data_IF_785587119679
#
_entry.id   IF_785587119679
#
_cell.length_a   1.000
_cell.length_b   1.000
_cell.length_c   1.000
_cell.angle_alpha   90.00
_cell.angle_beta   90.00
_cell.angle_gamma   90.00
#
_symmetry.space_group_name_H-M   'P 1'
#
loop_
_entity.id
_entity.type
_entity.pdbx_description
1 polymer ?
#
# COMPACT_ATOMS: atom_id res chain seq x y z
N UNK A 1 15.60 8.79 20.33
CA UNK A 1 14.16 8.79 19.96
C UNK A 1 14.11 8.10 18.72
N UNK A 2 13.39 7.48 18.70
CA UNK A 2 12.92 6.98 17.51
C UNK A 2 12.73 7.92 16.26
N UNK A 3 12.65 7.68 15.03
CA UNK A 3 12.60 8.57 13.90
C UNK A 3 10.89 8.11 13.32
N UNK A 4 10.52 9.23 12.67
CA UNK A 4 9.19 9.26 12.50
C UNK A 4 8.85 8.01 11.28
N UNK A 5 10.06 8.04 10.41
CA UNK A 5 10.41 6.42 9.75
C UNK A 5 10.09 5.59 10.50
N UNK A 6 11.01 5.40 11.86
CA UNK A 6 10.48 4.23 12.06
C UNK A 6 9.42 3.83 13.50
N UNK A 7 8.75 5.06 13.36
CA UNK A 7 7.32 5.07 14.13
C UNK A 7 6.37 4.50 12.92
N UNK A 8 6.46 5.10 12.00
CA UNK A 8 5.31 4.91 10.80
C UNK A 8 5.83 3.63 10.21
N UNK A 9 6.61 2.92 9.92
CA UNK A 9 7.52 1.25 10.10
C UNK A 9 6.96 0.43 10.75
N UNK A 10 6.36 0.75 12.09
CA UNK A 10 5.73 0.11 12.95
C UNK A 10 4.41 -0.14 12.59
N UNK A 11 3.54 0.88 12.03
CA UNK A 11 2.22 0.63 11.75
C UNK A 11 1.79 -0.35 11.05
N UNK A 12 0.71 -0.35 10.92
CA UNK A 12 -0.19 -1.49 9.56
C UNK A 12 -1.31 -0.66 9.08
N UNK A 13 -0.87 -0.66 7.87
CA UNK A 13 -2.19 0.44 6.81
C UNK A 13 -3.41 -0.46 6.94
N UNK A 14 -4.54 0.58 6.82
CA UNK A 14 -6.24 0.08 6.51
C UNK A 14 -6.11 -0.35 5.40
N UNK A 15 -7.34 -1.11 4.64
CA UNK A 15 -7.89 -0.77 3.39
C UNK A 15 -9.24 -1.89 3.47
N UNK A 16 -10.20 -1.29 2.51
CA UNK A 16 -11.29 -1.66 2.21
C UNK A 16 -11.76 -2.61 2.01
N UNK A 17 -12.82 -3.85 2.82
CA UNK A 17 -12.54 -5.45 2.26
C UNK A 17 -12.73 -5.67 1.26
N UNK A 18 -14.04 -4.88 1.07
CA UNK A 18 -14.47 -5.28 -1.06
C UNK A 18 -13.47 -5.20 -1.76
N UNK A 19 -11.97 -4.88 -1.81
CA UNK A 19 -10.74 -5.33 -2.68
C UNK A 19 -10.33 -6.12 -2.13
N UNK A 20 -10.83 -7.04 -1.25
CA UNK A 20 -9.87 -8.69 -1.01
C UNK A 20 -9.77 -9.41 -2.17
N UNK A 21 -10.92 -9.47 -3.15
CA UNK A 21 -11.51 -10.41 -4.15
C UNK A 21 -11.57 -9.80 -5.66
N UNK A 22 -11.65 -8.59 -5.26
CA UNK A 22 -11.89 -7.87 -6.49
C UNK A 22 -10.66 -7.40 -7.23
N UNK A 23 -9.09 -7.17 -6.18
CA UNK A 23 -8.20 -6.07 -6.74
C UNK A 23 -7.02 -7.09 -6.00
N UNK A 24 -6.87 -7.24 -4.83
CA UNK A 24 -5.70 -8.04 -4.66
C UNK A 24 -5.57 -9.50 -4.49
N UNK A 25 -6.80 -10.52 -4.49
CA UNK A 25 -6.43 -11.71 -5.01
C UNK A 25 -6.44 -11.48 -6.81
N UNK A 26 -6.68 -10.72 -7.40
CA UNK A 26 -6.04 -10.61 -8.75
C UNK A 26 -5.07 -11.00 -8.86
N UNK A 27 -3.82 -9.86 -7.77
CA UNK A 27 -2.48 -9.63 -8.26
C UNK A 27 -1.59 -10.94 -7.57
N UNK A 28 -2.10 -11.08 -6.02
CA UNK A 28 -1.50 -11.82 -5.04
C UNK A 28 -2.47 -12.68 -4.36
N UNK A 29 -1.53 -13.72 -4.03
CA UNK A 29 -2.69 -15.05 -3.22
C UNK A 29 -2.75 -14.46 -1.52
N UNK A 30 -3.32 -13.61 -1.47
CA UNK A 30 -3.52 -13.13 -0.06
C UNK A 30 -4.45 -13.90 1.26
N UNK A 31 -4.32 -14.13 2.21
CA UNK A 31 -4.66 -14.62 3.27
C UNK A 31 -5.04 -16.99 3.06
N UNK A 32 -3.86 -17.04 2.12
CA UNK A 32 -4.18 -18.51 2.29
C UNK A 32 -2.97 -18.65 2.46
N UNK A 33 -2.03 -18.56 3.42
CA UNK A 33 -0.98 -19.25 4.13
C UNK A 33 0.13 -19.48 3.20
N UNK A 34 1.23 -20.05 3.72
CA UNK A 34 2.59 -20.52 3.47
C UNK A 34 3.09 -21.64 2.89
N UNK A 35 1.77 -22.79 2.65
CA UNK A 35 1.84 -24.03 1.94
C UNK A 35 1.11 -23.68 0.42
N UNK A 36 0.93 -22.56 -0.23
CA UNK A 36 0.52 -22.51 -1.46
C UNK A 36 1.49 -21.70 -2.06
N UNK A 37 3.01 -22.11 -2.22
CA UNK A 37 3.66 -21.59 -3.44
C UNK A 37 3.80 -21.55 -4.84
N UNK A 38 3.22 -22.93 -5.20
CA UNK A 38 2.74 -23.25 -6.43
C UNK A 38 1.65 -22.65 -7.04
N UNK A 39 0.34 -22.15 -6.23
CA UNK A 39 -0.65 -21.53 -6.35
C UNK A 39 0.18 -19.94 -6.73
N UNK A 40 1.04 -19.37 -6.37
CA UNK A 40 1.10 -18.03 -6.48
C UNK A 40 1.97 -17.78 -7.73
N UNK A 41 2.88 -18.80 -8.50
CA UNK A 41 3.91 -18.76 -9.49
C UNK A 41 3.02 -17.84 -10.33
N UNK A 42 1.17 -18.26 -10.62
CA UNK A 42 0.60 -17.45 -11.47
C UNK A 42 0.69 -16.17 -11.33
N UNK A 43 0.86 -15.53 -9.71
CA UNK A 43 0.48 -14.11 -9.97
C UNK A 43 1.59 -13.39 -10.15
N UNK A 44 0.83 -11.58 -10.04
CA UNK A 44 2.22 -10.72 -10.65
C UNK A 44 2.85 -10.45 -9.46
N UNK A 45 2.12 -10.32 -8.09
CA UNK A 45 2.57 -9.98 -7.05
C UNK A 45 3.10 -11.09 -6.00
N UNK A 46 4.00 -11.03 -5.23
CA UNK A 46 4.06 -11.99 -3.91
C UNK A 46 3.35 -12.08 -2.65
N UNK A 47 2.67 -10.60 -2.68
CA UNK A 47 1.98 -10.23 -1.26
C UNK A 47 1.08 -9.19 -1.53
N UNK A 48 -0.05 -9.38 -0.68
CA UNK A 48 -1.24 -7.87 -0.57
C UNK A 48 -0.60 -6.96 -0.50
N UNK A 49 0.55 -6.47 0.11
CA UNK A 49 0.95 -5.41 1.06
C UNK A 49 1.66 -4.91 -0.69
N UNK A 50 1.53 -5.68 -1.55
CA UNK A 50 2.74 -4.85 -2.90
C UNK A 50 1.94 -4.48 -3.85
N UNK A 51 0.17 -5.12 -3.72
CA UNK A 51 -1.01 -4.12 -4.46
C UNK A 51 -1.42 -2.94 -3.79
N UNK A 52 -1.19 -2.65 -2.58
CA UNK A 52 -1.47 -1.87 -1.48
C UNK A 52 -0.09 -0.74 -1.79
N UNK A 53 1.00 -1.57 -2.26
CA UNK A 53 2.14 0.07 -2.27
C UNK A 53 1.60 0.57 -3.85
N UNK A 54 0.90 -0.07 -4.66
CA UNK A 54 0.52 -0.14 -6.12
C UNK A 54 -0.28 0.73 -6.10
N UNK A 55 -1.47 0.48 -5.45
CA UNK A 55 -2.68 1.35 -5.29
C UNK A 55 -2.39 2.91 -4.96
N UNK A 56 -1.45 2.75 -3.30
CA UNK A 56 -0.78 4.31 -3.20
C UNK A 56 -0.39 4.79 -3.93
N UNK A 57 0.66 4.60 -4.74
CA UNK A 57 1.12 5.25 -5.82
C UNK A 57 0.49 6.09 -7.06
N UNK A 58 -0.72 5.03 -7.35
CA UNK A 58 -1.49 5.49 -8.92
C UNK A 58 -2.68 6.71 -7.58
N UNK A 59 -2.92 6.35 -6.41
CA UNK A 59 -3.06 8.02 -5.92
C UNK A 59 -2.86 8.62 -5.28
N UNK A 60 -1.26 8.14 -5.48
CA UNK A 60 -0.29 9.65 -4.77
C UNK A 60 0.20 10.49 -6.21
N UNK A 61 0.02 9.83 -7.56
CA UNK A 61 0.80 10.33 -8.57
C UNK A 61 -0.57 10.93 -9.55
N UNK A 62 -1.74 9.99 -9.07
CA UNK A 62 -3.18 10.68 -9.15
C UNK A 62 -3.53 12.58 -8.97
N UNK A 63 -2.77 12.45 -7.56
CA UNK A 63 -2.96 13.80 -6.32
C UNK A 63 -5.07 13.69 -5.80
N UNK A 64 -4.94 11.99 -6.05
CA UNK A 64 -6.79 11.92 -5.69
C UNK A 64 -6.41 10.89 -4.30
N UNK A 65 -7.22 11.66 -3.78
CA UNK A 65 -7.82 10.67 -2.33
C UNK A 65 -9.14 9.88 -2.28
N UNK A 66 -9.10 9.12 -1.21
CA UNK A 66 -10.75 8.46 -0.91
C UNK A 66 -11.12 8.63 0.22
N UNK A 67 -11.83 9.26 1.11
CA UNK A 67 -11.61 8.22 2.60
C UNK A 67 -12.23 7.05 2.54
N UNK A 68 -11.89 6.40 3.72
CA UNK A 68 -11.86 4.63 4.01
C UNK A 68 -13.52 5.09 4.41
N UNK A 69 -14.50 3.89 4.34
CA UNK A 69 -15.61 3.59 4.69
C UNK A 69 -15.88 3.65 6.63
N UNK A 70 -16.40 3.81 6.83
CA UNK A 70 -16.74 4.48 8.72
C UNK A 70 -17.01 3.57 9.06
N UNK A 71 -17.29 2.21 8.54
CA UNK A 71 -17.60 0.65 9.27
C UNK A 71 -16.45 0.10 9.60
N UNK A 72 -16.00 -0.24 10.41
CA UNK A 72 -14.80 -0.73 10.87
C UNK A 72 -15.21 -1.90 10.60
N UNK A 73 -16.16 -2.57 10.59
CA UNK A 73 -16.16 -4.33 10.41
C UNK A 73 -15.98 -4.32 8.65
N UNK A 74 -15.92 -3.82 7.63
CA UNK A 74 -15.61 -3.53 6.40
C UNK A 74 -13.82 -2.93 6.19
N UNK A 75 -13.20 -3.46 7.30
CA UNK A 75 -11.98 -2.83 6.77
C UNK A 75 -11.11 -4.07 7.56
N UNK A 76 -9.90 -3.70 6.60
CA UNK A 76 -8.67 -4.97 6.90
C UNK A 76 -7.17 -4.31 7.23
N UNK A 77 -6.83 -5.25 7.71
CA UNK A 77 -5.49 -4.88 7.49
C UNK A 77 -4.77 -6.20 6.92
N UNK A 78 -2.94 -5.79 6.97
CA UNK A 78 -2.38 -6.74 6.20
C UNK A 78 -1.36 -7.39 7.96
N UNK A 79 -1.37 -8.50 7.66
CA UNK A 79 -0.82 -9.53 8.76
C UNK A 79 0.36 -9.45 9.37
N UNK A 80 1.21 -8.05 8.60
CA UNK A 80 2.51 -7.81 8.74
C UNK A 80 2.68 -6.08 8.82
N UNK A 81 3.42 -5.40 10.05
CA UNK A 81 3.53 -3.77 10.26
C UNK A 81 4.50 -3.53 8.67
N UNK A 82 4.62 -2.21 8.18
CA UNK A 82 5.31 -1.63 7.10
C UNK A 82 6.81 -2.03 7.20
N UNK A 83 7.42 -2.24 8.36
CA UNK A 83 8.58 -2.76 9.05
C UNK A 83 9.07 -3.53 8.15
N UNK A 84 8.42 -4.65 8.13
CA UNK A 84 8.52 -6.09 7.37
C UNK A 84 8.22 -6.09 5.93
N UNK A 85 7.64 -5.44 5.04
CA UNK A 85 7.90 -5.00 4.00
C UNK A 85 8.85 -5.00 2.93
N UNK A 86 8.90 -6.40 2.10
CA UNK A 86 10.24 -6.19 1.35
C UNK A 86 11.38 -6.92 2.36
N UNK A 87 10.93 -7.63 3.24
CA UNK A 87 12.48 -8.22 3.68
C UNK A 87 12.04 -9.93 3.74
N UNK A 88 10.99 -10.20 2.63
CA UNK A 88 10.80 -11.77 2.67
C UNK A 88 11.43 -11.93 1.40
N UNK A 89 12.49 -12.90 1.79
CA UNK A 89 13.87 -13.70 0.62
C UNK A 89 12.55 -14.86 -0.04
N UNK A 90 12.99 -15.22 -1.47
CA UNK A 90 12.38 -15.93 -2.02
C UNK A 90 11.18 -16.03 -2.37
N UNK A 91 10.57 -15.29 -2.19
CA UNK A 91 9.03 -15.05 -2.93
C UNK A 91 9.05 -14.77 -4.03
N UNK A 92 8.48 -15.50 -5.02
CA UNK A 92 8.76 -15.52 -6.73
C UNK A 92 9.45 -15.84 -6.99
N UNK A 93 10.86 -15.88 -6.39
CA UNK A 93 12.23 -16.29 -7.14
C UNK A 93 13.31 -14.56 -7.21
N UNK A 94 12.43 -13.73 -5.77
CA UNK A 94 13.19 -11.94 -5.62
C UNK A 94 13.67 -12.19 -4.50
N UNK A 95 14.62 -11.47 -4.86
CA UNK A 95 15.68 -10.68 -3.82
C UNK A 95 14.38 -9.95 -2.71
N UNK A 96 15.15 -9.61 -1.67
CA UNK A 96 14.57 -8.40 -0.63
C UNK A 96 14.73 -7.35 -1.35
N UNK A 97 13.75 -6.31 -0.61
CA UNK A 97 13.58 -5.14 -1.86
C UNK A 97 13.01 -3.94 -0.51
N UNK A 98 14.04 -3.79 0.89
CA UNK A 98 13.88 -3.21 1.81
C UNK A 98 13.49 -1.56 1.64
N UNK A 99 14.47 -1.36 0.66
CA UNK A 99 14.67 -0.20 0.82
C UNK A 99 13.49 0.70 -0.28
N UNK A 100 12.32 0.18 -0.68
CA UNK A 100 10.94 0.24 -1.02
C UNK A 100 10.29 1.48 -0.14
N UNK A 101 10.36 0.72 0.91
CA UNK A 101 9.88 1.26 2.16
C UNK A 101 10.03 3.23 1.94
N UNK A 102 11.12 3.23 2.00
CA UNK A 102 12.04 4.49 2.39
C UNK A 102 11.87 5.74 1.10
N UNK A 103 11.21 5.17 0.05
CA UNK A 103 10.70 5.66 -1.41
C UNK A 103 8.99 5.84 -1.24
N UNK A 104 8.40 4.70 -0.37
CA UNK A 104 6.94 5.09 0.13
C UNK A 104 7.06 5.85 1.21
N UNK A 105 7.70 6.27 1.89
CA UNK A 105 7.98 6.82 3.20
C UNK A 105 8.23 8.40 2.71
N UNK A 106 8.95 9.12 1.73
CA UNK A 106 9.31 9.66 1.41
C UNK A 106 8.78 10.48 0.37
N UNK A 107 7.85 9.83 -0.74
CA UNK A 107 7.13 10.42 -1.45
C UNK A 107 5.95 10.40 -0.43
N UNK A 108 5.61 9.80 0.35
CA UNK A 108 4.36 10.40 1.08
C UNK A 108 4.50 11.50 2.25
N UNK A 109 5.80 11.78 2.59
CA UNK A 109 6.17 13.11 3.63
C UNK A 109 5.97 13.93 2.63
N UNK A 110 6.64 14.28 1.23
CA UNK A 110 6.52 14.61 0.34
C UNK A 110 4.88 15.45 -0.46
N UNK A 111 4.20 14.57 -0.03
CA UNK A 111 2.76 14.65 -0.27
C UNK A 111 1.70 15.56 0.53
N UNK A 112 2.31 14.69 1.87
CA UNK A 112 1.01 15.10 2.97
C UNK A 112 1.60 16.27 3.56
N UNK A 113 0.40 16.90 3.99
CA UNK A 113 0.53 18.49 5.11
C UNK A 113 0.84 18.55 6.29
N UNK A 114 2.45 17.93 6.85
CA UNK A 114 2.72 17.55 7.89
C UNK A 114 3.58 19.21 8.73
N UNK A 115 3.24 19.33 9.80
CA UNK A 115 4.02 20.76 10.11
C UNK A 115 5.46 19.74 11.24
N UNK A 116 6.07 19.89 10.52
CA UNK A 116 7.08 19.16 10.26
C UNK A 116 8.34 20.43 11.72
N UNK A 117 8.00 21.49 11.27
CA UNK A 117 8.56 22.86 12.27
C UNK A 117 8.12 22.61 13.37
N UNK A 118 6.90 22.49 13.90
CA UNK A 118 6.08 22.08 15.01
C UNK A 118 6.71 20.82 15.95
N UNK A 119 6.93 19.76 15.15
CA UNK A 119 7.30 18.78 15.48
C UNK A 119 8.82 19.09 15.94
N UNK A 120 9.46 19.53 15.09
CA UNK A 120 11.12 19.91 15.54
C UNK A 120 11.20 20.76 16.72
N UNK A 121 9.83 21.95 17.27
CA UNK A 121 9.59 22.64 18.17
C UNK A 121 9.04 22.07 19.77
N UNK A 122 8.75 20.92 19.47
CA UNK A 122 8.18 19.90 20.37
C UNK A 122 6.84 20.08 20.63
N UNK A 123 6.08 21.31 19.76
CA UNK A 123 4.71 21.73 19.78
C UNK A 123 3.74 20.31 19.48
N UNK A 124 4.01 19.46 18.66
CA UNK A 124 3.13 18.05 18.05
C UNK A 124 3.71 16.92 18.11
N UNK A 125 3.28 16.10 18.72
CA UNK A 125 3.76 14.80 19.41
C UNK A 125 4.28 14.31 18.07
N UNK A 126 5.27 12.69 17.05
CA UNK A 126 5.72 12.46 16.52
C UNK A 126 4.36 11.51 16.24
N UNK A 127 3.96 10.76 17.30
CA UNK A 127 2.54 10.10 16.98
C UNK A 127 1.66 10.84 16.28
N UNK A 128 1.64 11.81 16.64
CA UNK A 128 0.31 12.63 15.62
C UNK A 128 0.59 12.64 14.12
N UNK A 129 1.58 13.34 13.87
CA UNK A 129 2.43 13.16 12.62
C UNK A 129 2.21 12.16 11.76
N UNK A 130 2.66 10.88 12.54
CA UNK A 130 2.77 9.27 12.14
C UNK A 130 1.37 8.85 11.67
N UNK A 131 0.14 9.63 12.50
CA UNK A 131 -1.20 9.37 12.15
C UNK A 131 -1.84 10.17 11.18
N UNK A 132 -1.26 11.55 10.54
CA UNK A 132 -1.58 11.95 9.60
C UNK A 132 -1.04 11.20 8.45
N UNK A 133 -0.07 10.89 8.03
CA UNK A 133 0.85 10.32 7.33
C UNK A 133 -0.20 8.78 6.61
N UNK A 134 -0.25 8.18 8.36
CA UNK A 134 -0.87 6.71 7.92
C UNK A 134 -2.31 7.12 7.27
N UNK A 135 -3.52 7.83 7.29
CA UNK A 135 -4.68 8.93 6.79
C UNK A 135 -4.06 9.06 5.35
N UNK A 136 -3.17 9.76 5.44
CA UNK A 136 -3.05 10.14 3.64
C UNK A 136 -2.40 9.00 3.17
N UNK A 137 -1.86 8.09 3.39
CA UNK A 137 -1.46 7.00 2.88
C UNK A 137 -2.91 6.09 2.66
N UNK A 138 -3.41 5.22 3.64
CA UNK A 138 -4.41 5.12 3.27
C UNK A 138 -5.73 5.58 2.31
N UNK A 139 -6.02 6.54 2.50
CA UNK A 139 -6.44 7.65 1.14
C UNK A 139 -6.33 7.19 -0.03
N UNK A 140 -5.08 7.40 -0.26
CA UNK A 140 -4.04 7.69 -1.60
C UNK A 140 -4.30 6.18 -2.06
N UNK A 141 -4.21 4.75 -1.61
CA UNK A 141 -4.56 3.08 -1.57
C UNK A 141 -5.68 3.15 -1.78
N UNK A 142 -6.68 3.77 -0.88
CA UNK A 142 -8.22 3.54 -1.34
C UNK A 142 -8.52 4.08 -2.79
N UNK A 143 -8.31 5.19 -3.22
CA UNK A 143 -8.19 5.50 -4.57
C UNK A 143 -7.15 4.50 -5.69
N UNK A 144 -6.17 4.27 -5.70
CA UNK A 144 -5.90 3.56 -5.94
C UNK A 144 -6.31 1.88 -6.13
N UNK A 145 -7.18 2.02 -5.42
CA UNK A 145 -7.52 0.15 -5.32
C UNK A 145 -9.07 0.55 -6.29
N UNK A 146 -9.79 0.98 -5.94
CA UNK A 146 -10.95 1.96 -6.76
C UNK A 146 -10.73 1.97 -8.14
N UNK A 147 -9.55 2.75 -8.68
CA UNK A 147 -8.96 3.05 -10.23
C UNK A 147 -8.38 1.40 -10.74
N UNK A 148 -7.83 0.65 -9.97
CA UNK A 148 -7.74 -1.10 -10.33
C UNK A 148 -9.08 -1.69 -10.53
N UNK A 149 -9.93 -1.36 -9.78
CA UNK A 149 -10.98 -2.40 -9.48
C UNK A 149 -12.24 -1.70 -10.94
N UNK A 150 -12.23 -0.55 -11.07
CA UNK A 150 -13.05 -0.03 -12.24
C UNK A 150 -12.07 -0.37 -13.85
N UNK A 151 -10.76 -0.22 -13.81
CA UNK A 151 -10.10 -1.07 -15.17
C UNK A 151 -10.22 -2.34 -15.61
N UNK A 152 -9.89 -3.20 -13.93
CA UNK A 152 -10.34 -4.73 -13.96
C UNK A 152 -11.90 -4.97 -14.90
N UNK A 153 -13.15 -4.39 -14.06
CA UNK A 153 -14.35 -4.44 -14.67
C UNK A 153 -14.53 -4.00 -15.90
N UNK A 154 -13.70 -3.16 -16.75
CA UNK A 154 -14.17 -2.53 -18.29
C UNK A 154 -13.44 -3.86 -18.74
N UNK A 155 -11.86 -3.60 -18.49
CA UNK A 155 -11.25 -4.87 -18.95
C UNK A 155 -10.67 -6.46 -18.53
N UNK A 156 -10.96 -7.13 -18.14
CA UNK A 156 -9.96 -8.15 -17.22
C UNK A 156 -9.19 -8.85 -17.74
N UNK A 157 -8.82 -8.27 -18.80
CA UNK A 157 -7.67 -8.19 -19.54
C UNK A 157 -6.37 -6.95 -18.91
N UNK A 158 -6.88 -5.81 -19.14
CA UNK A 158 -6.03 -4.70 -18.97
C UNK A 158 -4.71 -4.78 -18.67
N UNK A 159 -4.65 -5.36 -17.13
CA UNK A 159 -3.19 -5.51 -16.47
C UNK A 159 -2.56 -7.03 -17.14
N UNK A 160 -2.78 -7.41 -18.09
CA UNK A 160 -1.93 -8.94 -18.92
C UNK A 160 -1.14 -8.00 -19.97
N UNK A 161 -1.26 -6.94 -20.25
CA UNK A 161 -0.60 -6.07 -22.04
C UNK A 161 0.77 -5.56 -20.51
N UNK A 162 1.78 -5.73 -21.62
CA UNK A 162 3.46 -6.06 -21.62
C UNK A 162 3.74 -4.32 -20.22
N UNK A 163 2.66 -3.52 -20.89
CA UNK A 163 3.29 -1.87 -20.38
C UNK A 163 1.84 -1.22 -19.47
N UNK A 164 0.98 -2.33 -19.29
CA UNK A 164 -0.46 -1.77 -18.31
C UNK A 164 -0.21 -1.17 -17.43
N UNK A 165 0.66 -1.37 -16.45
CA UNK A 165 1.66 -0.79 -15.07
C UNK A 165 2.30 0.20 -15.23
N UNK A 166 2.87 0.45 -16.38
CA UNK A 166 3.03 1.84 -16.41
C UNK A 166 2.11 2.75 -17.07
N UNK A 167 1.67 2.38 -18.21
CA UNK A 167 0.22 3.01 -18.96
C UNK A 167 -0.62 4.12 -17.80
N UNK A 168 -0.54 3.27 -16.34
CA UNK A 168 -1.50 3.58 -15.14
C UNK A 168 -0.86 5.15 -14.84
N UNK A 169 0.61 5.47 -15.00
CA UNK A 169 1.13 6.52 -14.58
C UNK A 169 1.62 7.24 -15.82
N UNK A 170 0.89 7.00 -17.28
CA UNK A 170 1.53 8.18 -17.98
C UNK A 170 -0.48 8.84 -18.81
#
# INVERSE_FOLDING_TARGET
MESLYELWGKRNPRWEEKYQDSVINVFADYGKGVNKYNEVKGKTFGAGYEVFILAFFIGLYSDQKKPLIEDASKVKQFGWAISNWGTQENRLGRTQYPRLREYVFAALVAKTDVDLIALDKGDVKPSKIVDQLMDSMEQYANFGFDFIKEKLEDDPNYFIKDTAFLRVFL
#
